data_IF_206786765079
#
_entry.id   IF_206786765079
#
_cell.length_a   1.000
_cell.length_b   1.000
_cell.length_c   1.000
_cell.angle_alpha   90.00
_cell.angle_beta   90.00
_cell.angle_gamma   90.00
#
_symmetry.space_group_name_H-M   'P 1'
#
loop_
_entity.id
_entity.type
_entity.pdbx_description
1 polymer ?
#
# COMPACT_ATOMS: atom_id res chain seq x y z
N UNK A 1 25.00 8.53 -8.46
CA UNK A 1 24.72 7.12 -8.95
C UNK A 1 23.34 7.26 -7.98
N UNK A 2 22.19 7.68 -8.56
CA UNK A 2 20.82 7.38 -7.85
C UNK A 2 19.45 7.67 -8.61
N UNK A 3 19.91 7.59 -9.57
CA UNK A 3 18.80 8.02 -10.48
C UNK A 3 17.52 7.07 -10.80
N UNK A 4 18.08 5.98 -11.36
CA UNK A 4 17.22 4.75 -11.29
C UNK A 4 16.58 3.97 -10.49
N UNK A 5 17.42 3.93 -8.90
CA UNK A 5 17.08 2.97 -7.76
C UNK A 5 15.71 4.06 -7.42
N UNK A 6 16.32 5.40 -7.06
CA UNK A 6 15.75 5.90 -6.60
C UNK A 6 13.80 6.42 -7.01
N UNK A 7 14.02 6.23 -8.38
CA UNK A 7 12.96 6.51 -9.20
C UNK A 7 12.17 4.94 -9.31
N UNK A 8 12.97 3.64 -9.03
CA UNK A 8 12.63 2.89 -9.28
C UNK A 8 11.33 2.28 -7.58
N UNK A 9 12.13 2.94 -6.91
CA UNK A 9 11.55 2.75 -5.06
C UNK A 9 10.17 3.98 -5.23
N UNK A 10 10.51 5.10 -5.76
CA UNK A 10 9.21 5.99 -5.64
C UNK A 10 7.97 5.64 -6.31
N UNK A 11 8.76 4.75 -7.54
CA UNK A 11 7.41 4.64 -8.56
C UNK A 11 6.52 3.00 -7.77
N UNK A 12 7.22 2.60 -7.20
CA UNK A 12 6.68 1.31 -6.31
C UNK A 12 6.12 1.88 -5.33
N UNK A 13 6.60 2.97 -4.38
CA UNK A 13 5.60 3.29 -3.03
C UNK A 13 4.44 4.52 -3.60
N UNK A 14 4.78 5.21 -4.55
CA UNK A 14 3.75 5.51 -5.13
C UNK A 14 2.17 4.45 -5.77
N UNK A 15 2.58 3.83 -6.21
CA UNK A 15 2.17 2.56 -7.09
C UNK A 15 1.36 1.69 -6.00
N UNK A 16 2.04 1.27 -4.73
CA UNK A 16 1.15 0.41 -3.63
C UNK A 16 0.94 1.59 -2.99
N UNK A 17 0.51 2.76 -2.85
CA UNK A 17 -0.68 3.81 -2.34
C UNK A 17 -1.47 3.84 -3.35
N UNK A 18 -1.40 4.46 -4.50
CA UNK A 18 -2.59 4.05 -5.52
C UNK A 18 -3.38 3.22 -5.35
N UNK A 19 -2.76 1.96 -5.32
CA UNK A 19 -3.57 0.29 -5.40
C UNK A 19 -4.21 0.26 -4.08
N UNK A 20 -4.10 0.79 -3.59
CA UNK A 20 -4.51 0.36 -1.93
C UNK A 20 -5.75 1.48 -1.57
N UNK A 21 -5.80 2.81 -2.16
CA UNK A 21 -5.97 3.84 -1.97
C UNK A 21 -7.85 3.67 -3.27
N UNK A 22 -7.67 2.75 -4.04
CA UNK A 22 -8.60 2.51 -5.06
C UNK A 22 -9.10 1.30 -4.05
N UNK A 23 -8.54 0.71 -3.95
CA UNK A 23 -9.05 -1.29 -3.36
C UNK A 23 -9.78 -0.77 -2.36
N UNK A 24 -9.29 0.74 -1.61
CA UNK A 24 -9.80 0.49 -0.27
C UNK A 24 -11.06 0.15 0.37
N UNK A 25 -12.08 -0.13 -0.57
CA UNK A 25 -13.42 -0.09 0.02
C UNK A 25 -13.90 -1.48 -0.30
N UNK A 26 -12.75 -2.38 -0.60
CA UNK A 26 -12.83 -4.19 -0.45
C UNK A 26 -12.08 -4.39 0.59
N UNK A 27 -11.57 -3.65 1.23
CA UNK A 27 -10.77 -3.54 2.84
C UNK A 27 -11.72 -4.30 4.10
N UNK A 28 -11.19 -4.47 4.96
CA UNK A 28 -12.28 -4.61 6.34
C UNK A 28 -12.13 -3.12 7.13
N UNK A 29 -11.37 -2.25 6.78
CA UNK A 29 -11.28 -1.16 7.18
C UNK A 29 -12.47 0.16 7.06
N UNK A 30 -12.36 0.59 8.28
CA UNK A 30 -14.07 1.60 8.09
C UNK A 30 -13.06 2.72 8.04
N UNK A 31 -12.13 3.39 8.03
CA UNK A 31 -10.87 4.15 8.90
C UNK A 31 -9.53 4.31 8.38
N UNK A 32 -8.90 5.12 8.30
CA UNK A 32 -7.77 5.44 8.18
C UNK A 32 -7.15 5.31 6.97
N UNK A 33 -7.89 5.21 5.88
CA UNK A 33 -7.55 4.99 4.42
C UNK A 33 -5.47 6.07 4.31
N UNK A 34 -5.87 6.98 4.37
CA UNK A 34 -4.91 7.69 4.37
C UNK A 34 -3.44 7.27 4.98
N UNK A 35 -3.24 6.99 6.51
CA UNK A 35 -2.10 6.69 7.22
C UNK A 35 -1.83 5.16 6.49
N UNK A 36 -2.86 4.76 6.56
CA UNK A 36 -3.11 3.03 6.28
C UNK A 36 -1.90 3.09 4.82
N UNK A 37 -2.54 3.68 3.87
CA UNK A 37 -1.91 4.03 2.39
C UNK A 37 -0.51 4.40 2.38
N UNK A 38 -0.36 5.67 2.93
CA UNK A 38 1.16 5.91 3.57
C UNK A 38 2.06 4.79 3.94
N UNK A 39 1.66 4.22 5.00
CA UNK A 39 2.19 3.18 5.85
C UNK A 39 2.70 1.84 5.23
N UNK A 40 1.86 1.79 4.01
CA UNK A 40 2.01 0.18 3.19
C UNK A 40 3.07 -0.58 3.67
N UNK A 41 4.16 0.17 3.20
CA UNK A 41 5.39 -0.34 2.76
C UNK A 41 5.54 -1.12 4.43
N UNK A 42 5.75 -0.71 5.56
CA UNK A 42 6.00 -1.41 6.83
C UNK A 42 4.73 -1.96 7.28
N UNK A 43 3.36 -1.65 7.14
CA UNK A 43 2.56 -2.46 7.46
C UNK A 43 2.15 -3.92 6.44
N UNK A 44 2.96 -3.88 5.63
CA UNK A 44 3.13 -5.41 4.95
C UNK A 44 3.81 -6.09 5.35
N UNK A 45 5.09 -5.55 6.30
CA UNK A 45 6.24 -6.13 6.96
C UNK A 45 5.67 -6.44 8.13
N UNK A 46 5.28 -5.89 8.95
CA UNK A 46 4.72 -5.53 10.51
C UNK A 46 3.44 -6.20 10.25
N UNK A 47 2.54 -6.41 9.83
CA UNK A 47 1.40 -6.92 9.82
C UNK A 47 0.69 -7.88 9.03
N UNK A 48 0.09 -9.05 10.12
CA UNK A 48 -0.33 -10.06 9.00
C UNK A 48 -2.18 -9.73 8.36
N UNK A 49 -2.39 -9.32 9.25
CA UNK A 49 -3.63 -8.24 8.53
C UNK A 49 -4.14 -7.57 7.45
N UNK A 50 -2.58 -6.45 8.04
CA UNK A 50 -3.18 -5.79 7.01
C UNK A 50 -2.32 -5.77 5.86
N UNK A 51 -1.65 -7.22 5.49
CA UNK A 51 -0.89 -8.12 4.71
C UNK A 51 -2.32 -8.57 3.76
N UNK A 52 -2.79 -9.41 4.29
CA UNK A 52 -4.50 -9.78 4.02
C UNK A 52 -5.41 -8.75 3.61
N UNK A 53 -5.85 -8.05 4.16
CA UNK A 53 -6.67 -6.74 3.45
C UNK A 53 -6.04 -6.00 2.34
N UNK A 54 -4.82 -5.43 2.42
CA UNK A 54 -3.46 -5.03 1.23
C UNK A 54 -3.86 -6.00 -0.03
N UNK A 55 -3.94 -7.50 -0.11
CA UNK A 55 -4.24 -8.19 -1.11
C UNK A 55 -5.84 -8.40 -1.77
N UNK A 56 -6.44 -7.71 -0.93
CA UNK A 56 -7.95 -7.35 -0.85
C UNK A 56 -8.26 -6.43 -1.85
N UNK A 57 -7.31 -5.15 -1.15
CA UNK A 57 -7.35 -3.60 -2.14
C UNK A 57 -6.54 -4.38 -3.89
N UNK A 58 -5.51 -5.48 -3.84
CA UNK A 58 -4.94 -5.18 -5.14
C UNK A 58 -6.08 -6.26 -6.15
N UNK A 59 -6.56 -7.29 -5.58
CA UNK A 59 -7.22 -7.85 -6.38
C UNK A 59 -8.63 -7.51 -6.99
N UNK A 60 -8.39 -5.96 -7.66
CA UNK A 60 -9.40 -5.42 -8.45
C UNK A 60 -10.48 -6.03 -9.62
#
# INVERSE_FOLDING_TARGET
MTGLLGFVLLAVYLGGVWKFWTGFHRTNFSQGKLYLAALWPVLLISNRSYRQNFNRALKG
#
